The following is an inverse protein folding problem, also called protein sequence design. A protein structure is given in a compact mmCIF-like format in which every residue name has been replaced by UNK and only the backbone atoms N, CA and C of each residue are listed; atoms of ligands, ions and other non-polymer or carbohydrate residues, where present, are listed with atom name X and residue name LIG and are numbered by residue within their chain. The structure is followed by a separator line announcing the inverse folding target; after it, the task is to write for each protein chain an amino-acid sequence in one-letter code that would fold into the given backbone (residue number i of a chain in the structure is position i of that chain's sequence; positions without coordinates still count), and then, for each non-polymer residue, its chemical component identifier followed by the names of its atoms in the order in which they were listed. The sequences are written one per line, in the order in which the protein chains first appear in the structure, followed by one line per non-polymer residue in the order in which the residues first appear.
data_IF_426424286669
#
_entry.id   IF_426424286669
#
_cell.length_a   1.000
_cell.length_b   1.000
_cell.length_c   1.000
_cell.angle_alpha   90.00
_cell.angle_beta   90.00
_cell.angle_gamma   90.00
#
_symmetry.space_group_name_H-M   'P 1'
#
loop_
_entity.id
_entity.type
_entity.pdbx_description
1 polymer ?
#
# COMPACT_ATOMS: atom_id res chain seq x y z
N UNK A 1 -14.84 -16.35 -8.29
CA UNK A 1 -13.51 -15.14 -8.56
C UNK A 1 -13.63 -14.31 -7.35
N UNK A 2 -12.64 -14.54 -6.30
CA UNK A 2 -12.81 -13.64 -5.46
C UNK A 2 -12.66 -12.08 -5.43
N UNK A 3 -13.51 -11.48 -5.41
CA UNK A 3 -13.84 -10.06 -5.35
C UNK A 3 -12.35 -9.03 -4.94
N UNK A 4 -11.43 -9.40 -4.93
CA UNK A 4 -10.37 -8.64 -5.05
C UNK A 4 -10.96 -6.87 -4.30
N UNK A 5 -11.12 -6.78 -3.54
CA UNK A 5 -11.60 -5.55 -2.67
C UNK A 5 -10.26 -4.92 -2.56
N UNK A 6 -10.16 -3.73 -3.50
CA UNK A 6 -8.97 -3.00 -3.54
C UNK A 6 -8.98 -1.76 -2.32
N UNK A 7 -9.42 -1.88 -1.02
CA UNK A 7 -9.46 -1.05 -0.22
C UNK A 7 -8.19 -1.69 0.82
N UNK A 8 -7.95 -0.19 1.63
CA UNK A 8 -7.21 0.09 2.97
C UNK A 8 -7.94 -0.02 4.30
N UNK A 9 -8.23 -0.62 4.86
CA UNK A 9 -8.83 -0.52 6.28
C UNK A 9 -7.75 0.11 7.13
N UNK A 10 -7.59 1.27 7.94
CA UNK A 10 -7.06 1.62 8.78
C UNK A 10 -7.67 2.10 10.50
N UNK A 11 -6.86 0.85 11.02
CA UNK A 11 -7.56 0.68 12.22
C UNK A 11 -6.99 1.37 13.53
N UNK A 12 -7.89 2.36 13.93
CA UNK A 12 -7.22 2.90 15.46
C UNK A 12 -7.11 1.85 16.23
N UNK A 13 -6.17 1.92 16.78
CA UNK A 13 -6.43 1.35 18.94
C UNK A 13 -5.90 2.06 19.72
N UNK A 14 -6.08 2.45 20.51
CA UNK A 14 -5.34 3.22 21.59
C UNK A 14 -4.61 1.84 22.08
N UNK A 15 -3.10 2.43 22.40
CA UNK A 15 -1.56 1.31 23.13
C UNK A 15 -1.46 1.96 24.33
N UNK A 16 -1.63 1.45 25.14
CA UNK A 16 -1.15 1.63 26.70
C UNK A 16 -0.41 0.25 27.25
N UNK A 17 0.38 0.82 28.55
CA UNK A 17 1.37 0.38 28.88
C UNK A 17 0.88 -1.18 29.85
N UNK A 18 -0.45 -0.66 29.96
CA UNK A 18 -0.99 -1.47 31.51
C UNK A 18 -2.37 -2.40 30.82
N UNK A 19 -3.03 -2.25 29.91
CA UNK A 19 -4.07 -2.72 29.34
C UNK A 19 -3.69 -3.86 28.06
N UNK A 20 -4.94 -3.97 27.52
CA UNK A 20 -4.93 -4.76 26.15
C UNK A 20 -5.17 -3.24 25.45
N UNK A 21 -4.76 -3.36 23.94
CA UNK A 21 -4.74 -2.28 23.28
C UNK A 21 -6.66 -2.49 22.87
N UNK A 22 -7.15 -1.33 23.04
CA UNK A 22 -8.67 -0.77 22.45
C UNK A 22 -8.91 -0.35 21.19
N UNK A 23 -9.55 -1.11 20.44
CA UNK A 23 -10.11 -0.40 19.47
C UNK A 23 -11.43 0.94 19.25
N UNK A 24 -10.64 1.63 18.69
CA UNK A 24 -11.32 3.24 18.61
C UNK A 24 -12.21 3.71 17.45
N UNK A 25 -11.74 2.63 16.68
CA UNK A 25 -12.75 2.82 14.82
C UNK A 25 -11.66 2.59 13.81
N UNK A 26 -12.45 2.96 13.01
CA UNK A 26 -11.57 2.28 10.99
C UNK A 26 -12.08 3.58 10.51
N UNK A 27 -11.02 3.65 9.70
CA UNK A 27 -11.20 4.77 8.24
C UNK A 27 -10.64 3.23 7.05
N UNK A 28 -11.69 3.56 5.94
CA UNK A 28 -11.94 2.87 5.29
C UNK A 28 -11.66 3.47 3.80
N UNK A 29 -10.43 3.34 2.95
CA UNK A 29 -10.05 3.88 1.58
C UNK A 29 -10.35 3.51 0.31
N UNK A 30 -10.98 3.46 -0.53
CA UNK A 30 -11.24 2.71 -1.64
C UNK A 30 -9.89 2.92 -2.58
N UNK A 31 -9.41 1.82 -3.49
CA UNK A 31 -7.85 2.78 -3.94
C UNK A 31 -8.23 1.82 -5.23
N UNK A 32 -9.36 1.05 -6.14
CA UNK A 32 -9.31 0.49 -7.16
C UNK A 32 -8.87 1.49 -8.52
N UNK A 33 -9.71 2.71 -8.83
CA UNK A 33 -9.51 3.49 -9.51
C UNK A 33 -7.95 4.33 -9.45
N UNK A 34 -7.75 4.38 -8.24
CA UNK A 34 -6.48 4.73 -8.05
C UNK A 34 -4.92 3.78 -8.13
N UNK A 35 -5.38 2.23 -8.01
CA UNK A 35 -4.40 1.56 -8.49
C UNK A 35 -4.56 1.36 -10.28
N UNK A 36 -5.50 1.67 -10.73
CA UNK A 36 -5.71 1.23 -11.87
C UNK A 36 -5.06 2.75 -12.64
N UNK A 37 -5.04 4.23 -12.68
CA UNK A 37 -4.73 5.12 -12.56
C UNK A 37 -2.69 5.02 -12.35
N UNK A 38 -2.42 4.57 -11.30
CA UNK A 38 -0.83 4.15 -10.89
C UNK A 38 -0.42 3.33 -12.30
N UNK A 39 -0.79 2.48 -12.11
CA UNK A 39 -0.37 1.33 -13.31
C UNK A 39 -0.40 1.85 -14.66
N UNK A 40 -1.38 2.46 -15.10
CA UNK A 40 -0.92 3.26 -16.49
C UNK A 40 -0.55 4.42 -16.83
N UNK A 41 0.24 5.14 -15.24
CA UNK A 41 0.45 6.45 -15.62
C UNK A 41 2.20 6.02 -14.73
N UNK A 42 2.44 4.90 -14.42
CA UNK A 42 3.71 4.27 -13.27
C UNK A 42 3.75 5.03 -11.92
N UNK A 43 2.80 6.08 -11.70
CA UNK A 43 2.48 6.91 -10.69
C UNK A 43 1.72 7.41 -10.38
N UNK A 44 0.83 7.28 -9.39
CA UNK A 44 -0.56 8.17 -8.37
C UNK A 44 -0.48 8.44 -7.22
N UNK A 45 -1.42 9.85 -7.33
CA UNK A 45 -1.11 10.33 -5.99
C UNK A 45 -2.33 10.85 -4.81
N UNK A 46 -2.51 10.11 -3.93
CA UNK A 46 -3.95 10.88 -3.28
C UNK A 46 -3.32 11.83 -2.29
N UNK A 47 -3.66 13.35 -2.37
CA UNK A 47 -2.92 14.09 -1.65
C UNK A 47 -3.81 14.18 0.10
N UNK A 48 -3.12 14.98 1.21
CA UNK A 48 -3.32 14.34 2.47
C UNK A 48 -4.85 14.88 2.99
N UNK A 49 -6.22 13.83 2.90
CA UNK A 49 -7.36 14.25 2.75
C UNK A 49 -7.64 13.82 4.38
N UNK A 50 -8.63 14.04 4.70
CA UNK A 50 -9.50 13.59 5.58
C UNK A 50 -10.66 12.59 5.38
N UNK A 51 -10.38 11.23 6.58
CA UNK A 51 -11.40 10.02 5.95
C UNK A 51 -11.98 10.09 7.23
N UNK A 52 -13.11 9.69 7.38
CA UNK A 52 -14.25 9.34 8.85
C UNK A 52 -13.51 8.35 9.41
N UNK A 53 -13.44 8.31 10.52
CA UNK A 53 -13.37 6.94 11.38
C UNK A 53 -14.35 6.65 11.87
N UNK A 54 -15.00 5.81 11.77
CA UNK A 54 -16.27 4.64 12.55
C UNK A 54 -15.95 3.73 13.36
N UNK A 55 -16.64 3.62 14.46
CA UNK A 55 -16.93 2.83 15.16
C UNK A 55 -17.54 1.76 15.08
N UNK A 56 -17.42 0.63 15.90
CA UNK A 56 -17.97 -0.53 15.82
C UNK A 56 -19.18 -0.40 16.13
N UNK A 57 -20.13 0.94 16.95
CA UNK A 57 -21.63 0.47 16.46
C UNK A 57 -22.00 1.56 15.21
N UNK A 58 -21.14 2.00 14.57
CA UNK A 58 -21.06 2.82 12.98
C UNK A 58 -21.53 4.30 13.35
N UNK A 59 -21.22 4.49 14.40
CA UNK A 59 -21.53 6.28 14.83
C UNK A 59 -20.03 6.98 14.36
N UNK A 60 -19.50 8.02 13.69
CA UNK A 60 -18.92 8.59 13.93
C UNK A 60 -17.88 9.15 15.21
N UNK A 61 -16.42 8.43 14.72
CA UNK A 61 -15.56 8.71 16.12
C UNK A 61 -14.45 10.03 15.76
N UNK A 62 -14.70 10.67 14.96
CA UNK A 62 -13.21 11.66 14.39
C UNK A 62 -13.29 11.37 13.14
N UNK A 63 -11.75 11.72 12.90
CA UNK A 63 -11.37 11.85 11.48
C UNK A 63 -9.37 11.74 11.78
N UNK A 64 -9.35 10.98 10.29
CA UNK A 64 -7.81 11.05 10.23
C UNK A 64 -7.46 11.20 8.79
N UNK A 65 -6.40 12.37 8.67
CA UNK A 65 -5.76 12.57 7.97
C UNK A 65 -4.77 11.90 6.74
N UNK A 66 -4.81 11.24 5.77
CA UNK A 66 -3.54 10.37 5.26
C UNK A 66 -3.81 11.06 3.85
N UNK A 67 -2.28 10.66 2.87
CA UNK A 67 -2.00 10.74 2.02
C UNK A 67 -1.34 9.51 1.30
N UNK A 68 -1.38 8.98 0.30
CA UNK A 68 -1.20 7.84 -0.56
C UNK A 68 -0.59 8.35 -2.26
N UNK A 69 0.52 7.29 -2.22
CA UNK A 69 1.10 7.46 -3.04
C UNK A 69 1.15 6.28 -4.11
N UNK A 70 0.89 5.78 -4.91
CA UNK A 70 1.34 4.94 -5.81
C UNK A 70 2.73 5.30 -6.47
N UNK A 71 3.68 4.01 -6.53
CA UNK A 71 4.59 4.15 -7.45
C UNK A 71 4.59 2.34 -8.05
N UNK A 72 4.75 2.71 -8.84
CA UNK A 72 4.90 0.73 -10.29
C UNK A 72 6.76 0.82 -9.95
N UNK A 73 6.84 -0.10 -9.95
CA UNK A 73 7.89 -0.68 -9.60
C UNK A 73 8.47 -1.40 -11.37
N UNK A 74 9.23 -0.89 -11.85
CA UNK A 74 9.69 -1.26 -12.78
C UNK A 74 10.13 -2.74 -12.85
N UNK A 75 10.12 -3.94 -13.70
CA UNK A 75 10.87 -5.08 -13.73
C UNK A 75 12.47 -4.21 -14.06
N UNK A 76 13.14 -4.34 -13.45
CA UNK A 76 14.64 -4.74 -14.06
C UNK A 76 14.71 -5.67 -14.50
N UNK A 77 14.72 -5.83 -15.84
CA UNK A 77 15.14 -7.21 -16.59
C UNK A 77 16.74 -7.34 -16.08
N UNK A 78 16.71 -7.96 -15.69
CA UNK A 78 18.13 -8.49 -14.72
C UNK A 78 18.76 -8.99 -16.33
N UNK A 79 19.53 -7.69 -16.84
CA UNK A 79 20.60 -8.37 -18.20
C UNK A 79 21.87 -9.52 -18.03
N UNK A 80 21.11 -10.74 -18.00
CA UNK A 80 22.43 -11.44 -18.12
C UNK A 80 23.55 -11.19 -19.30
N UNK A 81 24.64 -10.80 -18.29
CA UNK A 81 25.74 -10.00 -19.27
C UNK A 81 26.25 -11.53 -18.97
N UNK A 82 26.24 -11.91 -20.01
CA UNK A 82 26.86 -13.32 -20.60
C UNK A 82 27.97 -12.42 -21.43
N UNK A 83 29.43 -13.36 -20.48
CA UNK A 83 30.65 -13.45 -21.13
C UNK A 83 31.37 -13.58 -20.20
N UNK A 84 32.32 -14.67 -19.89
CA UNK A 84 33.51 -15.19 -19.87
C UNK A 84 33.89 -16.64 -20.98
N UNK A 85 34.92 -16.82 -22.01
CA UNK A 85 34.95 -17.91 -22.33
C UNK A 85 36.47 -18.05 -21.87
N UNK A 86 36.73 -18.53 -21.04
CA UNK A 86 37.93 -19.03 -20.84
C UNK A 86 38.60 -19.64 -21.87
N UNK A 87 39.54 -19.39 -22.48
CA UNK A 87 40.36 -20.34 -23.54
C UNK A 87 41.89 -20.27 -23.06
N UNK A 88 41.86 -21.90 -22.35
CA UNK A 88 43.35 -22.11 -22.05
C UNK A 88 43.71 -22.37 -23.29
N UNK A 89 44.65 -21.81 -23.67
CA UNK A 89 45.93 -22.58 -24.51
C UNK A 89 46.53 -23.47 -23.71
N UNK A 90 46.44 -24.56 -24.61
CA UNK A 90 47.62 -25.61 -24.48
C UNK A 90 49.03 -24.67 -24.50
N UNK A 91 50.16 -25.13 -23.63
CA UNK A 91 51.50 -25.51 -23.66
C UNK A 91 51.59 -27.03 -22.61
#
# INVERSE_FOLDING_TARGET
MDSINYKLMLKLMDHDTFSSDDYLGEATIYLKEFIELGLENGRAEIHPSKYSVVGSDQCYCGEIQVGITFTSKESVEEEEYGGWKDSSDDY
#
